data_IF_047626549500
#
_entry.id   IF_047626549500
#
_cell.length_a   1.000
_cell.length_b   1.000
_cell.length_c   1.000
_cell.angle_alpha   90.00
_cell.angle_beta   90.00
_cell.angle_gamma   90.00
#
_symmetry.space_group_name_H-M   'P 1'
#
loop_
_entity.id
_entity.type
_entity.pdbx_description
1 polymer ?
#
# COMPACT_ATOMS: atom_id res chain seq x y z
N UNK A 1 11.53 -16.44 17.19
CA UNK A 1 11.96 -16.01 15.30
C UNK A 1 13.36 -15.99 15.58
N UNK A 2 14.05 -16.46 14.74
CA UNK A 2 15.53 -16.07 14.82
C UNK A 2 15.76 -14.77 14.37
N UNK A 3 16.80 -14.56 14.32
CA UNK A 3 17.66 -13.27 13.82
C UNK A 3 17.44 -12.50 12.77
N UNK A 4 17.53 -13.78 11.88
CA UNK A 4 17.72 -13.00 10.36
C UNK A 4 15.97 -12.92 9.75
N UNK A 5 15.35 -13.89 10.58
CA UNK A 5 13.74 -13.55 10.27
C UNK A 5 13.78 -11.94 10.94
N UNK A 6 13.87 -11.64 12.23
CA UNK A 6 13.39 -10.48 12.73
C UNK A 6 13.94 -9.15 12.06
N UNK A 7 15.08 -9.43 11.46
CA UNK A 7 15.88 -8.41 10.73
C UNK A 7 14.81 -8.28 9.34
N UNK A 8 14.74 -9.47 8.85
CA UNK A 8 14.08 -9.28 7.33
C UNK A 8 12.28 -8.90 7.85
N UNK A 9 11.83 -9.04 8.77
CA UNK A 9 10.52 -8.62 9.19
C UNK A 9 10.79 -6.89 9.64
N UNK A 10 11.58 -6.79 10.47
CA UNK A 10 12.13 -5.01 10.43
C UNK A 10 12.07 -4.53 9.06
N UNK A 11 12.72 -5.15 7.94
CA UNK A 11 12.90 -4.40 6.79
C UNK A 11 11.52 -4.05 6.31
N UNK A 12 10.89 -5.25 6.08
CA UNK A 12 9.47 -5.02 5.56
C UNK A 12 8.46 -3.43 6.28
N UNK A 13 8.69 -3.77 7.73
CA UNK A 13 7.77 -2.95 8.63
C UNK A 13 8.04 -1.33 7.98
N UNK A 14 9.74 -1.11 8.06
CA UNK A 14 10.60 -0.06 7.85
C UNK A 14 9.59 0.82 6.41
N UNK A 15 9.86 -0.33 5.23
CA UNK A 15 9.47 -0.30 3.68
C UNK A 15 7.89 0.54 3.87
N UNK A 16 6.89 -0.69 4.58
CA UNK A 16 5.56 0.05 5.09
C UNK A 16 5.47 1.50 5.60
N UNK A 17 6.43 1.92 6.30
CA UNK A 17 6.34 2.91 7.45
C UNK A 17 6.83 4.16 6.32
N UNK A 18 7.97 3.75 5.21
CA UNK A 18 8.38 4.86 4.83
C UNK A 18 7.52 5.01 3.26
N UNK A 19 6.41 3.80 2.92
CA UNK A 19 5.66 4.05 2.23
C UNK A 19 4.33 4.63 2.22
N UNK A 20 4.22 4.30 3.57
CA UNK A 20 2.66 5.49 4.00
C UNK A 20 3.22 6.66 4.20
N UNK A 21 4.20 7.30 4.56
CA UNK A 21 4.66 8.21 4.69
C UNK A 21 4.80 8.64 2.68
N UNK A 22 5.00 8.26 2.21
CA UNK A 22 5.48 8.78 0.64
C UNK A 22 3.51 8.81 0.22
N UNK A 23 3.00 7.76 0.33
CA UNK A 23 1.53 8.14 0.24
C UNK A 23 0.35 9.42 0.72
N UNK A 24 0.52 9.93 2.16
CA UNK A 24 0.47 10.54 2.94
C UNK A 24 0.67 11.91 2.22
N UNK A 25 2.21 12.02 1.56
CA UNK A 25 2.66 13.43 1.22
C UNK A 25 2.41 13.36 -0.61
N UNK A 26 1.75 12.50 -1.03
CA UNK A 26 1.79 12.94 -2.49
C UNK A 26 2.75 12.06 -3.30
N UNK A 27 3.76 11.72 -2.96
CA UNK A 27 4.95 11.35 -3.77
C UNK A 27 4.76 10.05 -4.51
N UNK A 28 4.04 9.02 -4.01
CA UNK A 28 3.41 8.21 -4.50
C UNK A 28 2.04 7.73 -4.62
N UNK A 29 1.24 7.66 -6.29
CA UNK A 29 0.27 7.94 -6.16
C UNK A 29 -0.71 6.53 -5.36
N UNK A 30 -1.99 6.84 -5.51
CA UNK A 30 -3.03 5.85 -4.35
C UNK A 30 -2.63 4.35 -4.05
N UNK A 31 -3.01 4.23 -6.00
CA UNK A 31 -3.02 2.38 -6.21
C UNK A 31 -1.75 1.93 -6.24
N UNK A 32 -0.71 2.41 -6.81
CA UNK A 32 0.86 2.30 -6.47
C UNK A 32 1.28 1.86 -4.79
N UNK A 33 0.47 2.97 -4.21
CA UNK A 33 0.77 3.20 -2.98
C UNK A 33 0.15 1.75 -2.11
N UNK A 34 -0.92 1.44 -2.45
CA UNK A 34 -1.33 0.11 -1.65
C UNK A 34 -1.09 -1.17 -2.21
N UNK A 35 -0.62 -1.31 -3.64
CA UNK A 35 -0.06 -2.73 -4.21
C UNK A 35 1.01 -2.79 -3.17
N UNK A 36 2.09 -1.75 -3.20
CA UNK A 36 3.04 -2.17 -2.55
C UNK A 36 2.93 -2.30 -0.93
N UNK A 37 2.23 -1.93 -0.96
CA UNK A 37 1.50 -1.73 0.91
C UNK A 37 1.04 -3.12 1.54
N UNK A 38 0.64 -3.93 0.39
CA UNK A 38 -0.27 -5.04 0.50
C UNK A 38 0.95 -6.30 0.37
N UNK A 39 2.02 -6.32 -0.81
CA UNK A 39 3.01 -6.95 -0.40
C UNK A 39 3.88 -6.99 0.48
N UNK A 40 4.24 -5.80 0.81
CA UNK A 40 5.30 -5.63 2.05
C UNK A 40 4.50 -6.12 3.68
N UNK A 41 3.18 -5.61 3.80
CA UNK A 41 2.21 -6.20 4.58
C UNK A 41 2.31 -8.07 4.84
N UNK A 42 2.11 -8.28 3.55
CA UNK A 42 1.84 -9.91 3.68
C UNK A 42 3.24 -10.48 3.97
N UNK A 43 4.34 -10.39 3.71
CA UNK A 43 5.80 -10.67 3.72
C UNK A 43 6.26 -10.37 5.76
N UNK A 44 5.53 -9.30 5.87
CA UNK A 44 5.62 -9.17 7.64
C UNK A 44 5.25 -10.14 8.24
N UNK A 45 3.83 -10.32 7.74
CA UNK A 45 3.09 -11.11 8.50
C UNK A 45 2.91 -12.75 8.61
N UNK A 46 3.35 -12.84 7.38
CA UNK A 46 4.16 -14.86 6.84
C UNK A 46 5.15 -14.92 8.19
N UNK A 47 6.40 -14.07 8.16
CA UNK A 47 6.74 -14.07 9.43
C UNK A 47 6.96 -14.01 10.61
N UNK A 48 6.31 -13.09 10.52
CA UNK A 48 5.26 -12.78 12.11
C UNK A 48 3.99 -12.07 12.37
N UNK A 49 3.22 -12.58 12.48
CA UNK A 49 1.59 -12.37 12.40
C UNK A 49 1.69 -11.24 13.18
N UNK A 50 1.22 -10.01 12.65
CA UNK A 50 0.37 -8.95 13.63
C UNK A 50 -0.94 -9.21 14.14
N UNK A 51 -0.20 -8.92 15.68
CA UNK A 51 -1.75 -9.36 16.27
C UNK A 51 -3.04 -8.51 16.41
N UNK A 52 -2.61 -7.14 16.72
CA UNK A 52 -3.43 -6.08 16.78
C UNK A 52 -3.63 -5.30 15.60
N UNK A 53 -3.35 -5.42 14.15
CA UNK A 53 -3.00 -5.08 12.96
C UNK A 53 -3.28 -5.22 11.81
N UNK A 54 -4.28 -4.58 11.13
CA UNK A 54 -4.44 -5.09 10.04
C UNK A 54 -4.83 -3.91 8.71
N UNK A 55 -4.69 -4.17 7.39
CA UNK A 55 -4.65 -3.45 6.64
C UNK A 55 -5.88 -3.54 5.63
N UNK A 56 -7.25 -3.55 6.47
CA UNK A 56 -8.36 -4.23 5.13
C UNK A 56 -8.60 -3.16 4.35
N UNK A 57 -8.68 -2.13 4.82
CA UNK A 57 -9.25 -0.62 3.99
C UNK A 57 -8.25 -0.36 2.40
N UNK A 58 -6.88 -0.90 2.81
CA UNK A 58 -5.91 -0.49 1.88
C UNK A 58 -6.30 -1.91 0.16
N UNK A 59 -6.34 -3.26 1.06
CA UNK A 59 -6.67 -4.87 0.26
C UNK A 59 -8.29 -4.06 -0.48
N UNK A 60 -8.69 -3.59 0.40
CA UNK A 60 -10.53 -3.38 -0.47
C UNK A 60 -10.34 -2.20 -1.39
N UNK A 61 -9.63 -1.15 -1.46
CA UNK A 61 -8.98 -0.12 -2.55
C UNK A 61 -8.75 -1.43 -3.22
N UNK A 62 -7.33 -2.31 -3.23
CA UNK A 62 -6.38 -2.32 -4.31
C UNK A 62 -7.69 -3.38 -5.13
N UNK A 63 -8.10 -4.23 -3.99
CA UNK A 63 -9.01 -5.50 -4.96
C UNK A 63 -10.09 -4.82 -6.04
N UNK A 64 -10.65 -3.57 -5.34
CA UNK A 64 -11.87 -2.61 -6.21
C UNK A 64 -10.97 -2.06 -7.76
N UNK A 65 -9.84 -1.75 -7.29
CA UNK A 65 -8.98 -1.34 -8.52
C UNK A 65 -8.32 -2.51 -9.31
N UNK A 66 -8.16 -3.77 -9.24
CA UNK A 66 -7.53 -4.71 -9.65
C UNK A 66 -7.33 -5.05 -11.03
N UNK A 67 -8.20 -4.69 -11.59
CA UNK A 67 -8.51 -4.87 -12.93
C UNK A 67 -8.44 -4.07 -13.85
N UNK A 68 -8.13 -2.53 -13.56
CA UNK A 68 -7.46 -1.22 -13.95
C UNK A 68 -6.14 -1.04 -14.69
N UNK A 69 -5.93 -1.36 -15.63
CA UNK A 69 -4.26 -1.92 -17.04
C UNK A 69 -3.31 -0.31 -16.16
N UNK A 70 -1.94 -1.04 -15.40
CA UNK A 70 -1.41 -0.06 -14.71
C UNK A 70 0.11 -0.21 -15.66
N UNK A 71 0.45 1.03 -16.01
CA UNK A 71 1.38 1.19 -16.52
C UNK A 71 1.39 0.52 -18.01
N UNK A 72 2.78 0.05 -18.57
CA UNK A 72 2.91 -0.72 -20.05
C UNK A 72 1.53 -1.87 -20.16
N UNK A 73 0.86 -2.46 -18.96
CA UNK A 73 -0.10 -2.51 -19.15
C UNK A 73 -1.57 -1.39 -20.64
N UNK A 74 -1.42 -0.31 -20.01
CA UNK A 74 -2.43 0.47 -20.91
C UNK A 74 -2.17 0.47 -22.10
N UNK A 75 -0.89 0.03 -22.90
CA UNK A 75 -0.46 0.22 -24.05
C UNK A 75 -1.29 -1.13 -25.10
N UNK A 76 -1.79 -1.71 -24.26
CA UNK A 76 -2.92 -3.01 -24.78
C UNK A 76 -4.15 -2.24 -25.11
N UNK A 77 -4.32 -1.49 -24.53
CA UNK A 77 -5.54 -0.54 -24.76
C UNK A 77 -5.84 0.46 -25.65
N UNK A 78 -6.80 0.46 -26.49
CA UNK A 78 -7.52 2.29 -27.39
C UNK A 78 -7.66 3.33 -25.99
N UNK A 79 -6.99 4.73 -26.57
CA UNK A 79 -7.56 5.92 -25.63
C UNK A 79 -8.72 5.81 -25.27
N UNK A 80 -9.58 5.57 -25.88
CA UNK A 80 -11.43 6.41 -25.22
C UNK A 80 -11.75 4.79 -24.31
N UNK A 81 -11.18 3.65 -24.58
CA UNK A 81 -11.34 2.64 -23.55
C UNK A 81 -10.89 3.09 -22.25
N UNK A 82 -9.75 3.39 -22.25
CA UNK A 82 -8.93 4.05 -21.68
C UNK A 82 -9.40 5.31 -20.66
N UNK A 83 -9.97 6.06 -21.61
CA UNK A 83 -10.54 7.26 -20.78
C UNK A 83 -11.67 6.98 -19.92
N UNK A 84 -12.70 5.66 -20.22
CA UNK A 84 -13.98 5.61 -19.40
C UNK A 84 -13.30 4.73 -18.49
N UNK A 85 -12.34 3.84 -18.26
CA UNK A 85 -11.59 3.47 -16.81
C UNK A 85 -11.22 4.28 -16.18
N UNK A 86 -10.86 5.44 -16.62
CA UNK A 86 -9.91 6.18 -15.81
C UNK A 86 -10.98 7.21 -15.47
N UNK A 87 -12.34 7.61 -15.98
CA UNK A 87 -13.56 8.08 -15.34
C UNK A 87 -13.73 7.23 -14.22
N UNK A 88 -14.55 5.97 -14.11
CA UNK A 88 -14.63 4.63 -13.37
C UNK A 88 -13.92 4.95 -12.32
N UNK A 89 -12.40 4.98 -12.57
CA UNK A 89 -11.11 4.85 -11.53
C UNK A 89 -11.24 5.83 -10.74
N UNK A 90 -11.57 6.95 -10.88
CA UNK A 90 -11.35 8.46 -10.25
C UNK A 90 -12.32 8.57 -9.14
N UNK A 91 -13.90 8.12 -9.42
CA UNK A 91 -14.80 7.56 -8.61
C UNK A 91 -14.50 6.38 -7.36
N UNK A 92 -13.95 5.85 -7.85
CA UNK A 92 -12.92 4.48 -7.16
C UNK A 92 -12.23 5.67 -6.06
N UNK A 93 -11.31 6.14 -6.59
CA UNK A 93 -9.94 7.18 -6.11
C UNK A 93 -10.90 8.00 -4.84
N UNK A 94 -11.91 8.86 -5.05
CA UNK A 94 -12.62 9.75 -4.45
C UNK A 94 -13.25 9.08 -3.31
N UNK A 95 -13.61 7.70 -3.20
CA UNK A 95 -14.45 7.35 -2.78
C UNK A 95 -13.25 6.37 -1.30
N UNK A 96 -12.21 6.21 -2.03
CA UNK A 96 -11.28 5.28 -0.79
C UNK A 96 -10.18 6.27 -0.51
N UNK A 97 -10.04 7.40 -0.87
CA UNK A 97 -8.28 7.97 -0.65
C UNK A 97 -8.67 8.37 1.04
N UNK A 98 -9.31 9.26 1.57
CA UNK A 98 -9.47 9.31 2.83
C UNK A 98 -9.10 8.39 3.78
N UNK A 99 -10.06 7.40 3.81
CA UNK A 99 -10.40 6.19 4.34
C UNK A 99 -8.43 5.65 4.25
N UNK A 100 -8.12 5.70 2.95
CA UNK A 100 -6.85 4.84 3.03
C UNK A 100 -5.83 5.68 3.51
N UNK A 101 -5.84 7.35 3.29
CA UNK A 101 -4.55 8.05 3.77
C UNK A 101 -4.46 7.76 5.39
N UNK A 102 -6.21 8.29 6.14
CA UNK A 102 -6.27 8.17 7.25
C UNK A 102 -5.07 6.83 7.79
N UNK A 103 -5.56 5.07 7.07
CA UNK A 103 -4.94 4.36 7.04
C UNK A 103 -2.92 4.56 7.14
N UNK A 104 -2.97 4.93 6.44
CA UNK A 104 -1.17 4.92 6.28
C UNK A 104 -1.08 6.35 7.73
N UNK A 105 -2.11 6.97 7.77
CA UNK A 105 -1.37 8.01 9.15
C UNK A 105 -1.21 7.24 10.06
N UNK A 106 -2.29 5.91 10.80
CA UNK A 106 -1.76 5.18 11.39
C UNK A 106 -1.12 4.45 11.37
N UNK A 107 -0.30 3.79 10.42
CA UNK A 107 0.75 2.97 9.80
C UNK A 107 1.97 3.78 10.74
N UNK A 108 2.16 5.15 9.97
CA UNK A 108 3.24 6.04 10.29
C UNK A 108 3.40 6.12 12.45
N UNK A 109 2.24 6.41 12.89
CA UNK A 109 2.48 6.47 13.98
C UNK A 109 2.27 4.97 15.10
N UNK A 110 1.75 4.14 13.97
CA UNK A 110 2.40 2.23 15.15
C UNK A 110 3.61 2.01 14.90
N UNK A 111 3.96 1.99 13.87
CA UNK A 111 5.88 1.80 13.33
C UNK A 111 6.32 2.80 13.41
N UNK A 112 6.58 4.08 14.13
CA UNK A 112 7.18 5.03 14.41
C UNK A 112 8.55 4.49 15.14
N UNK A 113 8.64 3.46 15.81
CA UNK A 113 9.86 2.82 16.88
C UNK A 113 10.64 1.96 15.74
N UNK A 114 10.62 1.96 14.50
CA UNK A 114 11.10 1.40 13.37
C UNK A 114 12.31 2.16 12.59
N UNK A 115 11.88 3.57 12.95
CA UNK A 115 12.81 4.52 12.63
C UNK A 115 14.53 4.73 13.39
N UNK A 116 14.06 3.70 14.87
CA UNK A 116 15.09 3.84 15.63
C UNK A 116 16.34 2.22 15.28
N UNK A 117 15.41 1.09 14.95
CA UNK A 117 16.18 -0.31 14.54
C UNK A 117 17.41 -0.08 13.17
N UNK A 118 18.47 -0.60 13.77
CA UNK A 118 19.96 -0.38 12.90
C UNK A 118 19.16 -1.85 12.22
N UNK A 119 19.46 -1.90 10.71
CA UNK A 119 19.07 -3.36 10.10
C UNK A 119 20.27 -3.87 9.58
#
# INVERSE_FOLDING_TARGET
>A
MNKFDELKRNRYIKKMHSNAIAMVTGQVPLREGCLKMEYLYDHAHYIQPFEDFEIRIIEDFSSATRFFPLNKQRNLYNQDYLSGLDDSLAVLEEKYRDPVLQKCKNIIEQFQYIRSVIL
#
